data_IF_268804511575
#
_entry.id   IF_268804511575
#
_cell.length_a   1.000
_cell.length_b   1.000
_cell.length_c   1.000
_cell.angle_alpha   90.00
_cell.angle_beta   90.00
_cell.angle_gamma   90.00
#
_symmetry.space_group_name_H-M   'P 1'
#
loop_
_entity.id
_entity.type
_entity.pdbx_description
1 polymer ?
#
# COMPACT_ATOMS: atom_id res chain seq x y z
N UNK A 1 5.50 -1.65 26.83
CA UNK A 1 3.92 -1.34 26.63
C UNK A 1 3.62 -3.13 25.45
N UNK A 2 2.46 -2.67 25.07
CA UNK A 2 1.97 -4.39 24.26
C UNK A 2 2.33 -4.28 23.18
N UNK A 3 3.32 -4.96 22.52
CA UNK A 3 3.48 -5.23 20.35
C UNK A 3 3.36 -6.57 20.22
N UNK A 4 2.98 -6.45 19.45
CA UNK A 4 3.22 -7.65 18.11
C UNK A 4 4.50 -8.04 17.66
N UNK A 5 5.48 -8.92 18.71
CA UNK A 5 7.25 -8.98 18.09
C UNK A 5 6.92 -10.70 17.51
N UNK A 6 8.38 -10.53 16.60
CA UNK A 6 8.39 -11.20 15.66
C UNK A 6 10.21 -11.85 15.85
N UNK A 7 10.33 -13.23 16.03
CA UNK A 7 11.96 -13.49 16.39
C UNK A 7 12.60 -14.39 15.51
N UNK A 8 11.64 -14.53 14.24
CA UNK A 8 11.78 -15.64 13.16
C UNK A 8 11.41 -15.19 11.95
N UNK A 9 11.87 -15.42 10.82
CA UNK A 9 11.33 -15.39 9.95
C UNK A 9 9.98 -16.47 9.11
N UNK A 10 8.94 -16.26 8.85
CA UNK A 10 7.73 -17.40 8.93
C UNK A 10 6.21 -17.04 8.62
N UNK A 11 5.18 -17.65 8.62
CA UNK A 11 4.05 -17.19 8.59
C UNK A 11 3.80 -16.83 9.76
N UNK A 12 2.05 -16.24 9.89
CA UNK A 12 1.31 -15.72 10.80
C UNK A 12 1.68 -16.09 12.32
N UNK A 13 1.92 -17.32 12.35
CA UNK A 13 2.43 -18.49 13.32
C UNK A 13 3.54 -17.69 14.35
N UNK A 14 4.66 -17.28 13.04
CA UNK A 14 5.72 -16.65 13.99
C UNK A 14 5.42 -15.18 15.01
N UNK A 15 4.63 -14.81 15.12
CA UNK A 15 3.93 -13.88 15.51
C UNK A 15 3.30 -13.39 16.86
N UNK A 16 3.66 -12.89 17.90
CA UNK A 16 2.89 -13.04 19.47
C UNK A 16 2.72 -11.92 19.62
N UNK A 17 1.50 -11.45 20.63
CA UNK A 17 1.58 -10.52 21.64
C UNK A 17 2.49 -10.51 22.64
N UNK A 18 3.59 -9.43 23.08
CA UNK A 18 4.24 -9.30 24.52
C UNK A 18 4.51 -8.39 24.75
N UNK A 19 4.51 -7.83 25.76
CA UNK A 19 5.13 -7.16 26.82
C UNK A 19 6.47 -6.50 26.29
N UNK A 20 6.89 -5.75 26.01
CA UNK A 20 8.52 -4.79 25.89
C UNK A 20 8.54 -3.56 26.63
N UNK A 21 9.64 -3.01 26.41
CA UNK A 21 9.90 -1.55 27.13
C UNK A 21 9.30 -0.71 25.92
N UNK A 22 8.55 0.54 25.98
CA UNK A 22 8.55 1.67 25.90
C UNK A 22 9.90 2.11 24.64
N UNK A 23 9.65 2.27 23.38
CA UNK A 23 10.83 2.93 22.37
C UNK A 23 11.28 4.57 23.13
N UNK A 24 12.41 4.38 23.45
CA UNK A 24 13.58 5.84 23.81
C UNK A 24 13.23 6.64 22.48
N UNK A 25 12.86 8.17 22.44
CA UNK A 25 13.26 8.88 21.28
C UNK A 25 14.14 9.70 21.32
N UNK A 26 15.10 10.11 20.30
CA UNK A 26 16.06 10.52 19.74
C UNK A 26 15.65 12.17 19.26
N UNK A 27 16.60 13.42 19.70
CA UNK A 27 16.38 14.54 19.58
C UNK A 27 15.02 14.83 18.45
N UNK A 28 15.13 14.30 17.48
CA UNK A 28 14.47 14.70 16.00
C UNK A 28 13.20 13.64 16.37
N UNK A 29 13.16 12.82 16.82
CA UNK A 29 12.01 11.36 16.43
C UNK A 29 11.16 12.44 17.78
N UNK A 30 9.84 11.58 17.24
CA UNK A 30 8.10 11.55 17.33
C UNK A 30 7.89 10.10 18.18
N UNK A 31 7.65 10.21 19.52
CA UNK A 31 6.40 9.19 19.89
C UNK A 31 4.90 9.32 19.30
N UNK A 32 4.82 8.66 18.65
CA UNK A 32 3.24 8.38 18.58
C UNK A 32 2.64 7.13 19.93
N UNK A 33 1.08 7.72 20.19
CA UNK A 33 0.17 6.50 20.92
C UNK A 33 -0.01 6.22 19.69
N UNK A 34 -0.13 4.78 19.08
CA UNK A 34 -0.56 4.46 18.30
C UNK A 34 -2.16 3.78 18.46
N UNK A 35 -3.05 4.10 17.62
CA UNK A 35 -4.54 4.14 18.03
C UNK A 35 -5.11 3.10 16.38
N UNK A 36 -4.58 3.34 15.45
CA UNK A 36 -4.74 2.32 14.70
C UNK A 36 -3.07 2.15 13.38
N UNK A 37 -2.97 1.09 13.23
CA UNK A 37 -1.60 0.43 11.74
C UNK A 37 -2.81 -0.03 10.91
N UNK A 38 -2.20 0.09 9.51
CA UNK A 38 -2.41 -0.74 8.21
C UNK A 38 -1.65 -1.78 8.41
N UNK A 39 -2.28 -3.24 7.60
CA UNK A 39 -1.63 -3.87 7.09
C UNK A 39 -1.69 -4.09 5.38
N UNK A 40 0.05 -3.75 4.72
CA UNK A 40 -0.16 -4.06 3.69
C UNK A 40 0.32 -5.11 3.22
N UNK A 41 0.58 -5.92 1.89
CA UNK A 41 1.44 -6.93 1.14
C UNK A 41 3.06 -7.15 1.76
N UNK A 42 3.49 -5.72 1.84
CA UNK A 42 4.96 -5.44 2.30
C UNK A 42 5.32 -6.40 4.06
N UNK A 43 4.50 -6.23 4.75
CA UNK A 43 4.73 -6.47 5.66
C UNK A 43 4.66 -7.90 5.71
N UNK A 44 3.90 -8.45 5.11
CA UNK A 44 3.85 -9.96 5.24
C UNK A 44 5.11 -10.54 4.47
N UNK A 45 5.29 -10.04 3.28
CA UNK A 45 6.99 -10.30 2.30
C UNK A 45 7.76 -10.17 3.22
N UNK A 46 7.64 -9.04 4.36
CA UNK A 46 8.74 -8.54 5.17
C UNK A 46 9.01 -9.37 6.69
N UNK A 47 7.71 -9.81 6.76
CA UNK A 47 8.00 -11.07 8.16
C UNK A 47 8.38 -12.53 7.44
N UNK A 48 7.87 -12.68 6.34
CA UNK A 48 7.90 -14.28 5.86
C UNK A 48 9.52 -14.26 5.12
N UNK A 49 10.25 -13.20 5.21
CA UNK A 49 11.47 -12.80 4.83
C UNK A 49 11.55 -13.74 3.31
N UNK A 50 10.76 -13.49 2.69
CA UNK A 50 10.67 -13.91 0.96
C UNK A 50 10.31 -13.20 -0.19
N UNK A 51 10.97 -13.05 -0.78
CA UNK A 51 12.23 -14.00 -1.56
C UNK A 51 13.55 -13.55 -0.65
N UNK A 52 14.12 -15.01 -0.36
CA UNK A 52 14.84 -14.42 0.52
C UNK A 52 16.27 -13.68 0.47
N UNK A 53 16.62 -12.84 -0.56
CA UNK A 53 17.46 -12.05 -1.20
C UNK A 53 16.90 -10.56 0.27
N UNK A 54 15.41 -10.82 0.59
CA UNK A 54 15.30 -9.44 0.80
C UNK A 54 16.00 -9.41 1.80
N UNK A 55 15.88 -11.03 3.16
CA UNK A 55 16.95 -10.78 4.34
C UNK A 55 18.58 -10.00 4.14
N UNK A 56 19.04 -9.74 3.08
CA UNK A 56 19.97 -9.24 3.01
C UNK A 56 19.80 -7.71 3.79
N UNK A 57 18.68 -6.74 3.41
CA UNK A 57 18.33 -5.66 4.29
C UNK A 57 17.67 -5.86 5.58
N UNK A 58 16.84 -6.64 5.40
CA UNK A 58 15.83 -6.96 6.55
C UNK A 58 16.35 -7.61 8.40
N UNK A 59 17.67 -8.53 7.59
CA UNK A 59 18.79 -9.20 8.66
C UNK A 59 18.60 -10.83 8.14
N UNK A 60 20.12 -11.10 8.34
CA UNK A 60 20.04 -12.68 7.45
C UNK A 60 19.73 -14.03 8.26
N UNK A 61 19.73 -13.78 9.48
CA UNK A 61 19.11 -14.64 9.85
C UNK A 61 17.16 -14.51 10.98
N UNK A 62 17.42 -13.12 11.19
CA UNK A 62 15.97 -12.66 11.88
C UNK A 62 15.81 -10.89 11.52
N UNK A 63 14.68 -10.99 11.42
CA UNK A 63 14.49 -9.80 11.35
C UNK A 63 14.94 -8.66 12.35
N UNK A 64 15.55 -7.43 11.70
CA UNK A 64 16.48 -6.62 12.08
C UNK A 64 15.54 -6.01 13.43
N UNK A 65 14.19 -5.35 12.92
CA UNK A 65 13.10 -4.83 13.57
C UNK A 65 12.36 -6.36 14.24
N UNK A 66 12.32 -6.15 15.78
CA UNK A 66 11.59 -7.16 16.31
C UNK A 66 9.92 -7.13 16.03
N UNK A 67 9.50 -6.16 16.22
CA UNK A 67 8.12 -5.75 15.73
C UNK A 67 7.87 -5.26 14.76
N UNK A 68 7.09 -5.63 13.96
CA UNK A 68 6.50 -5.73 12.50
C UNK A 68 5.34 -4.20 12.35
N UNK A 69 5.20 -4.06 10.97
CA UNK A 69 4.31 -2.70 11.09
C UNK A 69 4.57 -1.69 10.54
N UNK A 70 4.13 -1.27 9.75
CA UNK A 70 5.15 0.34 8.86
C UNK A 70 3.46 1.79 9.18
N UNK A 71 2.60 1.19 8.92
CA UNK A 71 1.28 2.20 8.48
C UNK A 71 0.98 2.40 10.15
N UNK A 72 1.00 3.88 10.22
CA UNK A 72 0.42 4.25 11.58
C UNK A 72 -0.59 5.72 11.26
N UNK A 73 -1.38 5.60 12.37
CA UNK A 73 -2.09 6.84 12.93
C UNK A 73 -2.21 6.89 14.40
N UNK A 74 -2.04 8.02 14.92
CA UNK A 74 -2.34 7.78 16.33
C UNK A 74 -2.12 9.34 16.74
N UNK A 75 -1.65 9.53 18.23
CA UNK A 75 -1.89 11.00 18.72
C UNK A 75 -0.12 10.64 19.27
N UNK A 76 0.45 11.89 18.99
CA UNK A 76 1.64 12.46 19.70
C UNK A 76 1.57 12.47 21.23
N UNK A 77 2.38 11.61 21.60
CA UNK A 77 2.97 11.52 23.03
C UNK A 77 3.81 12.15 23.60
N UNK A 78 4.98 12.02 23.08
CA UNK A 78 6.44 13.37 23.33
C UNK A 78 7.08 13.32 21.60
N UNK A 79 7.80 14.05 21.93
CA UNK A 79 8.76 14.93 21.08
C UNK A 79 10.16 14.92 21.44
N UNK A 80 10.92 15.16 20.89
CA UNK A 80 12.58 15.41 21.07
C UNK A 80 12.31 16.62 20.89
N UNK A 81 13.57 17.23 21.11
CA UNK A 81 13.86 18.68 21.15
C UNK A 81 14.31 19.15 19.73
N UNK A 82 14.25 18.68 19.13
CA UNK A 82 14.62 19.44 17.49
C UNK A 82 13.84 19.16 16.71
N UNK A 83 12.47 18.39 17.22
CA UNK A 83 10.98 18.26 16.19
C UNK A 83 10.45 19.81 16.27
N UNK A 84 10.00 20.51 15.63
CA UNK A 84 9.70 21.79 15.03
C UNK A 84 8.21 21.71 15.05
N UNK A 85 7.38 20.71 14.69
CA UNK A 85 5.79 21.20 13.75
C UNK A 85 5.15 20.77 14.71
N UNK A 86 5.51 19.32 15.59
CA UNK A 86 4.43 18.22 15.61
C UNK A 86 4.97 18.66 17.25
N UNK A 87 3.90 18.46 17.86
CA UNK A 87 3.02 18.76 19.64
C UNK A 87 2.70 17.17 20.23
N UNK A 88 2.85 16.77 21.76
CA UNK A 88 1.80 16.47 22.33
C UNK A 88 0.67 16.65 22.10
N UNK A 89 -0.13 15.63 21.85
CA UNK A 89 -1.91 15.83 21.70
C UNK A 89 -2.09 16.29 20.26
N UNK A 90 -1.04 16.13 19.25
CA UNK A 90 -1.31 16.28 17.97
C UNK A 90 -1.83 14.87 17.11
N UNK A 91 -3.12 14.92 16.85
CA UNK A 91 -3.25 13.79 15.56
C UNK A 91 -2.53 13.66 14.29
N UNK A 92 -2.14 12.52 14.40
CA UNK A 92 -1.14 12.57 13.11
C UNK A 92 -1.33 10.89 12.34
N UNK A 93 -0.89 10.99 11.11
CA UNK A 93 -0.66 9.97 10.37
C UNK A 93 0.52 9.88 9.69
N UNK A 94 0.96 8.64 9.16
CA UNK A 94 2.31 8.35 8.43
C UNK A 94 3.39 6.81 8.70
N UNK A 95 4.47 6.82 8.69
CA UNK A 95 4.90 5.86 8.69
C UNK A 95 6.06 5.47 10.07
N UNK A 96 6.24 4.77 10.74
CA UNK A 96 7.55 4.07 11.35
C UNK A 96 6.98 2.89 11.65
N UNK A 97 8.27 2.56 11.76
CA UNK A 97 9.08 1.31 12.24
C UNK A 97 8.31 0.55 13.07
N UNK A 98 7.02 -0.39 13.21
CA UNK A 98 6.87 -1.45 14.54
C UNK A 98 5.47 -0.64 15.09
N UNK A 99 4.61 0.07 13.66
CA UNK A 99 3.27 -0.09 13.99
C UNK A 99 2.67 -0.63 14.71
N UNK A 100 2.77 -1.86 14.89
CA UNK A 100 1.96 -2.62 15.51
C UNK A 100 2.32 -2.77 17.20
N UNK A 101 2.05 -2.20 17.91
CA UNK A 101 2.23 -2.07 18.93
C UNK A 101 1.22 -0.49 19.69
N UNK A 102 1.73 -0.74 20.97
CA UNK A 102 0.84 0.53 21.91
C UNK A 102 1.40 1.85 21.60
N UNK A 103 2.68 2.08 20.90
CA UNK A 103 3.56 3.16 20.70
C UNK A 103 4.24 2.61 19.61
N UNK A 104 4.92 3.45 18.68
CA UNK A 104 5.73 3.68 17.40
C UNK A 104 6.85 4.75 17.81
N UNK A 105 8.03 5.19 17.19
CA UNK A 105 8.48 6.54 16.89
C UNK A 105 9.12 6.40 15.32
N UNK A 106 9.15 7.50 15.14
CA UNK A 106 9.94 7.86 13.52
C UNK A 106 10.57 9.47 13.56
N UNK A 107 11.18 9.96 12.47
CA UNK A 107 11.72 11.10 12.69
C UNK A 107 10.44 11.98 12.31
N UNK A 108 10.62 13.47 12.59
CA UNK A 108 8.95 14.53 12.51
C UNK A 108 8.66 14.37 11.26
N UNK A 109 9.90 14.49 9.90
CA UNK A 109 9.37 14.43 8.64
C UNK A 109 8.57 12.47 8.19
N UNK A 110 8.33 11.79 8.93
CA UNK A 110 7.54 10.47 8.86
C UNK A 110 5.91 10.60 8.93
N UNK A 111 5.13 12.01 9.68
CA UNK A 111 4.26 12.24 9.95
C UNK A 111 3.95 13.52 9.45
N UNK A 112 2.27 13.54 9.48
CA UNK A 112 1.71 14.91 9.21
C UNK A 112 0.38 15.10 9.61
N UNK A 113 0.19 15.90 10.76
CA UNK A 113 -1.35 16.02 11.19
C UNK A 113 -2.56 15.36 10.43
N UNK A 114 -3.24 14.71 11.03
CA UNK A 114 -4.21 13.46 10.48
C UNK A 114 -5.43 14.97 9.66
N UNK A 115 -6.11 14.68 8.20
CA UNK A 115 -7.16 15.37 8.18
C UNK A 115 -8.23 15.22 9.35
N UNK A 116 -9.61 16.08 9.77
CA UNK A 116 -10.50 15.86 10.18
C UNK A 116 -11.38 15.22 10.24
N UNK A 117 -11.45 14.50 8.66
CA UNK A 117 -12.56 14.06 7.80
C UNK A 117 -12.45 12.65 8.24
N UNK A 118 -11.33 12.35 8.28
CA UNK A 118 -10.79 10.91 8.69
C UNK A 118 -10.91 9.76 9.94
N UNK A 119 -11.21 9.15 10.16
CA UNK A 119 -10.48 8.29 11.48
C UNK A 119 -9.77 8.09 11.81
N UNK A 120 -9.25 7.11 12.84
CA UNK A 120 -7.14 6.99 12.93
C UNK A 120 -7.70 5.44 11.75
N UNK A 121 -8.07 4.83 12.00
CA UNK A 121 -8.66 3.33 11.01
C UNK A 121 -8.09 3.82 9.90
N UNK A 122 -9.16 4.99 9.05
CA UNK A 122 -8.72 5.54 7.96
C UNK A 122 -7.61 5.86 7.23
N UNK A 123 -7.29 6.92 8.60
CA UNK A 123 -6.03 7.76 8.40
C UNK A 123 -4.96 6.50 8.24
N UNK A 124 -4.66 5.40 9.19
CA UNK A 124 -3.48 4.88 8.64
C UNK A 124 -3.56 3.96 7.59
N UNK A 125 -4.91 3.58 7.31
CA UNK A 125 -5.24 3.21 5.73
C UNK A 125 -4.32 3.78 4.32
N UNK A 126 -4.06 5.26 4.82
CA UNK A 126 -3.03 5.88 3.87
C UNK A 126 -1.66 5.56 3.35
N UNK A 127 -1.23 5.78 4.33
CA UNK A 127 0.16 5.05 3.97
C UNK A 127 1.04 4.87 3.02
N UNK A 128 1.41 3.28 3.21
CA UNK A 128 1.81 2.71 2.17
C UNK A 128 1.36 2.52 0.71
N UNK A 129 -0.37 2.01 1.01
CA UNK A 129 -0.94 1.82 -0.17
C UNK A 129 -1.31 2.88 -0.69
N UNK A 130 -1.36 4.41 -0.29
CA UNK A 130 -1.86 5.53 -1.14
C UNK A 130 -0.73 6.00 -1.32
N UNK A 131 0.26 6.24 -0.87
CA UNK A 131 1.68 6.84 -1.05
C UNK A 131 2.52 5.76 -2.95
N UNK A 132 2.16 4.73 -2.73
CA UNK A 132 2.53 3.82 -4.17
C UNK A 132 1.48 3.91 -5.11
N UNK A 133 0.62 4.12 -5.01
CA UNK A 133 -0.91 4.47 -5.63
C UNK A 133 -0.60 5.92 -6.55
N UNK A 134 -0.27 7.23 -5.33
CA UNK A 134 -0.23 8.11 -5.77
C UNK A 134 1.23 8.30 -7.11
N UNK A 135 2.33 7.77 -6.71
CA UNK A 135 3.79 7.59 -7.18
C UNK A 135 3.74 6.62 -8.76
N UNK A 136 2.88 5.75 -8.76
CA UNK A 136 2.58 4.72 -10.20
C UNK A 136 1.74 5.59 -11.03
N UNK A 137 0.67 6.67 -10.57
CA UNK A 137 0.22 7.28 -11.28
C UNK A 137 0.87 8.50 -12.04
N UNK A 138 1.34 9.32 -10.82
CA UNK A 138 1.69 10.73 -11.00
C UNK A 138 3.36 10.51 -11.64
N UNK A 139 4.07 9.79 -11.29
CA UNK A 139 5.22 9.82 -11.27
C UNK A 139 6.06 8.60 -12.42
N UNK A 140 5.28 7.99 -12.17
CA UNK A 140 5.69 6.44 -13.72
C UNK A 140 4.70 6.57 -14.47
N UNK A 141 3.50 6.91 -13.88
CA UNK A 141 2.08 7.38 -15.60
C UNK A 141 2.32 8.06 -15.88
N UNK A 142 2.58 9.59 -15.20
CA UNK A 142 2.22 10.46 -15.62
C UNK A 142 0.88 11.11 -16.11
N UNK A 143 -0.33 10.20 -15.44
CA UNK A 143 -1.62 10.17 -15.88
C UNK A 143 -2.16 11.53 -16.20
N UNK A 144 -2.99 12.15 -17.21
CA UNK A 144 -3.39 13.06 -17.75
C UNK A 144 -5.34 13.10 -17.97
N UNK A 145 -5.37 13.93 -17.45
CA UNK A 145 -6.80 14.03 -17.80
C UNK A 145 -7.15 13.55 -19.34
N UNK A 146 -8.29 12.82 -18.98
CA UNK A 146 -9.06 12.35 -20.66
C UNK A 146 -8.06 10.56 -21.10
N UNK A 147 -7.31 10.58 -20.10
CA UNK A 147 -6.69 9.11 -20.63
C UNK A 147 -7.03 8.43 -20.55
N UNK A 148 -7.63 6.89 -20.84
CA UNK A 148 -7.80 5.46 -20.22
C UNK A 148 -7.05 4.67 -19.48
N UNK A 149 -7.30 4.81 -18.15
CA UNK A 149 -6.78 3.99 -17.39
C UNK A 149 -7.11 2.86 -16.95
N UNK A 150 -6.73 1.39 -17.10
CA UNK A 150 -7.10 0.65 -16.60
C UNK A 150 -6.19 -0.12 -15.03
N UNK A 151 -7.03 -0.29 -14.26
CA UNK A 151 -6.40 -0.81 -13.00
C UNK A 151 -6.95 -2.14 -12.59
N UNK A 152 -5.54 -3.20 -12.84
CA UNK A 152 -5.65 -4.55 -12.57
C UNK A 152 -5.55 -4.65 -11.27
N UNK A 153 -6.92 -5.69 -10.34
CA UNK A 153 -7.00 -5.41 -9.14
C UNK A 153 -7.03 -4.23 -8.42
N UNK A 154 -8.20 -3.60 -8.51
CA UNK A 154 -8.87 -2.47 -8.65
C UNK A 154 -9.40 -2.57 -7.09
N UNK A 155 -10.20 -3.50 -5.95
CA UNK A 155 -10.33 -3.97 -4.93
C UNK A 155 -9.63 -4.45 -4.13
N UNK A 156 -7.96 -3.95 -4.34
CA UNK A 156 -7.10 -4.28 -3.39
C UNK A 156 -6.66 -2.88 -2.53
N UNK A 157 -5.72 -2.67 -1.73
CA UNK A 157 -5.53 -2.20 -1.10
C UNK A 157 -4.65 -0.65 -1.68
N UNK A 158 -3.45 -1.64 -2.82
CA UNK A 158 -3.78 -0.24 -3.37
C UNK A 158 -4.17 0.34 -4.59
N UNK A 159 -4.88 -0.90 -5.24
CA UNK A 159 -6.16 -0.99 -6.25
C UNK A 159 -7.11 0.81 -5.86
N UNK A 160 -7.63 0.47 -4.64
CA UNK A 160 -8.73 1.15 -4.74
C UNK A 160 -8.34 2.85 -4.25
N UNK A 161 -7.44 2.79 -3.65
CA UNK A 161 -6.47 4.15 -3.93
C UNK A 161 -6.25 4.53 -5.50
N UNK A 162 -5.66 3.71 -5.90
CA UNK A 162 -5.23 3.79 -7.60
C UNK A 162 -6.78 4.56 -8.28
N UNK A 163 -7.83 3.98 -8.22
CA UNK A 163 -9.15 4.52 -8.69
C UNK A 163 -9.09 5.75 -8.82
N UNK A 164 -9.44 5.87 -7.09
CA UNK A 164 -10.05 7.78 -6.52
C UNK A 164 -8.93 8.62 -6.93
N UNK A 165 -7.14 8.18 -6.95
CA UNK A 165 -6.48 9.08 -7.50
C UNK A 165 -6.59 9.13 -9.19
N UNK A 166 -6.76 8.24 -9.95
CA UNK A 166 -6.67 8.36 -11.12
C UNK A 166 -8.21 8.96 -11.60
N UNK A 167 -9.09 9.18 -11.05
CA UNK A 167 -10.15 10.00 -11.14
C UNK A 167 -9.74 11.79 -11.04
N UNK A 168 -9.16 11.37 -9.60
CA UNK A 168 -8.59 12.82 -9.52
C UNK A 168 -7.89 13.63 -10.17
N UNK A 169 -7.14 12.74 -10.84
CA UNK A 169 -6.73 13.03 -12.09
C UNK A 169 -6.88 13.69 -13.64
N UNK A 170 -8.50 13.36 -13.41
CA UNK A 170 -9.18 13.28 -14.98
C UNK A 170 -9.18 12.37 -15.43
N UNK A 171 -8.98 11.02 -15.31
CA UNK A 171 -8.59 9.97 -16.43
C UNK A 171 -10.39 9.16 -16.57
N UNK A 172 -10.32 8.76 -17.68
CA UNK A 172 -11.55 7.45 -17.74
C UNK A 172 -11.18 6.49 -16.97
N UNK A 173 -11.72 5.69 -16.07
CA UNK A 173 -10.83 4.63 -15.19
C UNK A 173 -11.85 3.44 -15.52
N UNK A 174 -11.37 1.89 -15.68
CA UNK A 174 -11.57 1.10 -15.97
C UNK A 174 -10.84 -0.08 -14.68
N UNK A 175 -11.72 -0.59 -13.95
CA UNK A 175 -11.41 -1.26 -12.71
C UNK A 175 -11.57 -2.97 -12.75
N UNK A 176 -10.47 -3.58 -12.80
CA UNK A 176 -11.12 -4.87 -13.00
C UNK A 176 -10.98 -6.00 -11.44
N UNK A 177 -11.68 -6.19 -11.30
CA UNK A 177 -12.10 -6.91 -9.61
C UNK A 177 -12.81 -8.38 -9.93
N UNK A 178 -13.01 -9.04 -9.12
CA UNK A 178 -14.25 -10.18 -8.95
C UNK A 178 -15.28 -9.56 -9.22
N UNK A 179 -16.58 -10.46 -9.49
CA UNK A 179 -18.06 -10.28 -9.16
C UNK A 179 -18.51 -9.29 -7.77
N UNK A 180 -17.75 -9.99 -6.97
CA UNK A 180 -18.27 -9.65 -5.59
C UNK A 180 -17.92 -8.34 -5.10
N UNK A 181 -17.13 -7.64 -5.79
CA UNK A 181 -16.37 -6.43 -5.52
C UNK A 181 -16.56 -5.19 -6.70
N UNK A 182 -17.45 -5.40 -7.90
CA UNK A 182 -17.72 -4.59 -8.69
C UNK A 182 -18.92 -3.68 -8.46
N UNK A 183 -20.08 -3.83 -7.46
CA UNK A 183 -20.38 -2.42 -6.80
C UNK A 183 -19.07 -1.09 -6.21
N UNK A 184 -18.39 -2.27 -4.80
CA UNK A 184 -17.45 -1.21 -4.30
C UNK A 184 -16.47 -0.05 -5.19
N UNK A 185 -16.10 -1.09 -6.17
CA UNK A 185 -15.03 -0.86 -7.00
C UNK A 185 -15.96 0.98 -7.94
N UNK A 186 -17.22 0.34 -8.40
CA UNK A 186 -18.09 1.46 -9.14
C UNK A 186 -17.75 2.54 -8.10
N UNK A 187 -18.78 2.57 -6.83
CA UNK A 187 -18.70 3.06 -5.66
C UNK A 187 -17.65 4.45 -5.19
N UNK A 188 -16.59 4.26 -5.95
CA UNK A 188 -14.92 4.71 -5.78
C UNK A 188 -14.91 5.57 -6.60
N UNK A 189 -15.33 5.29 -8.07
CA UNK A 189 -15.54 5.76 -8.90
C UNK A 189 -15.17 5.77 -10.21
N UNK A 190 -14.64 4.06 -10.46
CA UNK A 190 -14.55 3.43 -11.26
C UNK A 190 -15.66 3.45 -13.11
N UNK A 191 -15.65 4.14 -13.48
CA UNK A 191 -16.34 4.76 -14.65
C UNK A 191 -16.54 3.66 -15.38
N UNK A 192 -15.78 2.40 -15.48
CA UNK A 192 -15.98 0.79 -16.14
C UNK A 192 -15.69 0.10 -15.22
N UNK A 193 -16.00 -1.27 -14.99
CA UNK A 193 -15.76 -1.87 -13.81
C UNK A 193 -15.79 -3.79 -14.84
N UNK A 194 -14.81 -4.25 -14.73
CA UNK A 194 -14.57 -5.84 -15.86
C UNK A 194 -14.63 -6.77 -14.37
N UNK A 195 -15.70 -7.95 -14.67
CA UNK A 195 -15.13 -8.84 -13.71
C UNK A 195 -14.87 -10.15 -14.34
N UNK A 196 -13.29 -9.96 -13.78
CA UNK A 196 -12.12 -10.91 -14.41
C UNK A 196 -12.58 -12.76 -14.05
N UNK A 197 -13.78 -13.28 -13.46
CA UNK A 197 -14.29 -14.32 -13.58
C UNK A 197 -15.10 -14.68 -14.69
N UNK A 198 -15.86 -13.45 -15.89
CA UNK A 198 -16.39 -13.93 -16.74
C UNK A 198 -15.70 -13.26 -17.94
N UNK A 199 -14.69 -12.21 -17.68
CA UNK A 199 -14.48 -11.27 -18.99
C UNK A 199 -12.84 -11.05 -19.10
N UNK A 200 -12.11 -11.27 -19.99
CA UNK A 200 -11.03 -11.09 -20.26
C UNK A 200 -10.41 -9.74 -20.62
N UNK A 201 -9.74 -9.00 -19.66
CA UNK A 201 -9.85 -7.43 -19.78
C UNK A 201 -8.77 -7.04 -21.64
N UNK A 202 -8.17 -8.34 -21.68
CA UNK A 202 -6.84 -8.47 -22.71
C UNK A 202 -7.66 -9.03 -24.29
N UNK A 203 -8.95 -8.85 -23.86
CA UNK A 203 -9.32 -9.62 -25.56
C UNK A 203 -10.09 -8.45 -26.06
N UNK A 204 -10.89 -7.72 -25.10
CA UNK A 204 -12.07 -6.75 -25.83
C UNK A 204 -11.07 -5.41 -26.54
N UNK A 205 -12.17 -4.98 -27.18
CA UNK A 205 -11.48 -3.99 -28.59
C UNK A 205 -10.89 -2.40 -27.79
N UNK A 206 -10.66 -2.82 -26.24
CA UNK A 206 -10.58 -1.21 -25.89
C UNK A 206 -9.33 -1.18 -26.05
N UNK A 207 -8.56 -0.02 -26.14
CA UNK A 207 -7.21 0.30 -25.40
C UNK A 207 -7.17 1.01 -24.75
N UNK A 208 -6.20 0.79 -23.75
CA UNK A 208 -5.21 1.89 -22.64
C UNK A 208 -4.59 2.68 -22.93
N UNK A 209 -4.17 3.70 -22.54
CA UNK A 209 -3.34 4.93 -22.21
C UNK A 209 -2.02 4.68 -20.95
N UNK A 210 -2.86 3.48 -20.21
CA UNK A 210 -2.20 3.38 -18.92
C UNK A 210 -2.77 2.33 -18.26
N UNK A 211 -2.26 0.72 -17.96
CA UNK A 211 -2.28 -0.23 -17.30
C UNK A 211 -1.86 -0.46 -15.98
N UNK A 212 -2.46 -0.54 -14.71
CA UNK A 212 -2.14 -0.57 -13.69
C UNK A 212 -2.36 -1.98 -13.22
N UNK A 213 -1.03 -2.62 -12.98
CA UNK A 213 -1.41 -4.30 -12.72
C UNK A 213 -0.69 -4.69 -11.63
N UNK A 214 -1.59 -4.62 -10.59
CA UNK A 214 -1.30 -4.82 -9.23
C UNK A 214 -2.06 -6.58 -8.96
N UNK A 215 -1.66 -7.45 -9.70
CA UNK A 215 -2.21 -8.86 -9.94
C UNK A 215 -0.88 -9.50 -10.43
N UNK A 216 -0.73 -9.20 -11.41
CA UNK A 216 0.40 -9.78 -12.48
C UNK A 216 -0.46 -11.31 -12.66
N UNK A 217 -1.41 -11.64 -13.22
CA UNK A 217 -1.82 -12.80 -13.48
C UNK A 217 -1.77 -12.94 -14.90
N UNK A 218 -1.65 -12.02 -15.67
CA UNK A 218 -2.06 -11.93 -17.28
C UNK A 218 -0.47 -12.15 -17.69
N UNK A 219 -0.19 -12.58 -18.76
CA UNK A 219 1.18 -12.66 -19.26
C UNK A 219 1.36 -11.21 -19.87
N UNK A 220 2.65 -11.13 -19.66
CA UNK A 220 3.30 -9.07 -20.64
C UNK A 220 2.59 -9.26 -21.58
N UNK A 221 2.42 -10.01 -23.14
CA UNK A 221 2.02 -10.00 -24.43
C UNK A 221 0.49 -9.87 -24.16
N UNK A 222 -0.05 -11.04 -23.25
CA UNK A 222 -1.43 -10.69 -23.62
C UNK A 222 -2.03 -8.80 -23.06
N UNK A 223 -1.18 -8.62 -21.78
CA UNK A 223 -1.66 -7.40 -21.17
C UNK A 223 -0.81 -5.78 -21.88
N UNK A 224 0.07 -6.38 -22.94
CA UNK A 224 0.35 -5.18 -23.82
C UNK A 224 -0.34 -5.46 -25.37
N UNK A 225 -1.29 -6.29 -25.31
CA UNK A 225 -2.21 -5.66 -26.74
C UNK A 225 -3.72 -5.29 -26.09
N UNK A 226 -3.58 -4.81 -24.89
CA UNK A 226 -4.35 -3.94 -24.26
C UNK A 226 -4.27 -2.58 -24.13
N UNK A 227 -3.06 -2.11 -24.53
CA UNK A 227 -2.33 -0.77 -24.54
C UNK A 227 -2.78 -0.57 -25.90
N UNK A 228 -2.89 1.04 -25.67
CA UNK A 228 -2.55 1.73 -27.15
C UNK A 228 -1.74 1.65 -27.25
N UNK A 229 -0.97 2.53 -29.03
CA UNK A 229 0.64 2.04 -29.45
C UNK A 229 1.14 2.84 -28.45
N UNK A 230 1.13 3.98 -27.56
CA UNK A 230 2.28 4.25 -26.56
C UNK A 230 1.84 4.77 -25.51
N UNK A 231 0.82 3.48 -25.32
CA UNK A 231 0.13 3.11 -23.58
C UNK A 231 1.03 2.32 -22.61
N UNK A 232 1.66 2.77 -21.34
CA UNK A 232 2.12 2.08 -20.76
C UNK A 232 1.85 1.51 -19.50
N UNK A 233 2.83 0.03 -19.51
CA UNK A 233 2.07 -0.81 -18.47
C UNK A 233 2.98 -0.43 -17.04
N UNK A 234 2.64 -0.51 -15.87
CA UNK A 234 2.84 -0.44 -14.60
C UNK A 234 2.57 -2.07 -14.02
N UNK A 235 3.66 -2.69 -13.43
CA UNK A 235 3.55 -4.04 -13.06
C UNK A 235 3.95 -3.72 -11.58
N UNK A 236 2.79 -3.53 -10.62
CA UNK A 236 2.92 -3.35 -8.83
C UNK A 236 3.16 -4.58 -8.53
N UNK A 237 2.20 -5.57 -8.93
CA UNK A 237 1.83 -6.84 -8.45
C UNK A 237 3.35 -7.55 -8.16
N UNK A 238 3.90 -8.17 -7.60
CA UNK A 238 4.43 -9.56 -7.44
C UNK A 238 3.13 -10.34 -7.37
N UNK A 239 2.27 -10.50 -8.20
CA UNK A 239 2.06 -12.25 -8.13
C UNK A 239 2.47 -12.96 -6.84
N UNK A 240 1.14 -13.82 -6.36
CA UNK A 240 1.00 -14.51 -5.07
C UNK A 240 2.64 -15.61 -5.42
N UNK A 241 3.09 -15.44 -4.33
CA UNK A 241 4.90 -15.73 -3.71
C UNK A 241 4.80 -17.69 -4.79
N UNK A 242 5.76 -17.46 -5.47
CA UNK A 242 6.16 -18.64 -6.44
C UNK A 242 6.69 -18.16 -7.62
N UNK A 243 8.11 -18.02 -7.74
CA UNK A 243 9.11 -17.69 -9.00
C UNK A 243 9.47 -16.74 -9.93
N UNK A 244 9.37 -15.21 -9.47
CA UNK A 244 9.23 -14.15 -9.72
C UNK A 244 10.18 -13.65 -10.16
N UNK A 245 11.06 -13.73 -9.94
CA UNK A 245 12.68 -13.45 -9.32
C UNK A 245 13.21 -13.50 -11.41
N UNK A 246 12.77 -14.76 -12.40
CA UNK A 246 12.27 -14.86 -14.14
C UNK A 246 11.49 -13.64 -14.38
N UNK A 247 10.54 -13.36 -14.17
CA UNK A 247 9.79 -12.49 -14.56
C UNK A 247 9.75 -11.29 -14.44
N UNK A 248 10.33 -10.67 -13.40
CA UNK A 248 11.38 -9.46 -13.30
C UNK A 248 12.20 -9.10 -14.44
N UNK A 249 13.15 -9.97 -14.03
CA UNK A 249 13.97 -9.94 -15.32
C UNK A 249 13.89 -9.93 -16.36
N UNK A 250 12.65 -10.77 -17.03
CA UNK A 250 12.27 -10.75 -18.49
C UNK A 250 11.84 -9.53 -19.17
N UNK A 251 11.04 -9.18 -17.74
CA UNK A 251 10.32 -7.79 -17.81
C UNK A 251 11.24 -6.54 -18.00
N UNK A 252 12.72 -6.20 -17.46
CA UNK A 252 13.33 -5.62 -17.54
C UNK A 252 14.31 -5.75 -19.11
N UNK A 253 14.34 -6.65 -19.26
CA UNK A 253 15.29 -6.96 -20.64
C UNK A 253 13.81 -6.80 -22.05
N UNK A 254 12.41 -7.12 -21.54
CA UNK A 254 11.80 -6.66 -22.41
C UNK A 254 11.49 -5.10 -22.77
N UNK A 255 11.70 -4.87 -21.48
CA UNK A 255 11.74 -3.16 -21.57
C UNK A 255 12.41 -2.41 -22.34
N UNK A 256 13.40 -3.06 -22.82
CA UNK A 256 14.80 -2.66 -23.13
C UNK A 256 14.11 -2.58 -24.94
N UNK A 257 13.55 -3.15 -25.51
CA UNK A 257 13.22 -3.31 -26.59
C UNK A 257 12.00 -3.12 -27.11
N UNK A 258 11.32 -2.41 -26.85
CA UNK A 258 9.81 -1.50 -27.05
C UNK A 258 9.70 -0.37 -26.39
N UNK A 259 8.80 0.58 -27.02
CA UNK A 259 8.68 1.58 -26.53
C UNK A 259 7.80 2.12 -25.71
N UNK A 260 7.29 0.80 -24.84
CA UNK A 260 6.06 0.44 -24.13
C UNK A 260 6.74 0.51 -22.75
N UNK A 261 6.82 1.19 -21.93
CA UNK A 261 7.65 1.15 -20.27
C UNK A 261 6.82 0.51 -19.68
N UNK A 262 8.03 -0.74 -19.41
CA UNK A 262 7.83 -1.16 -17.90
C UNK A 262 8.71 -0.79 -16.84
N UNK A 263 8.15 -0.12 -15.40
CA UNK A 263 8.37 0.13 -14.28
C UNK A 263 8.25 -0.71 -13.10
N UNK A 264 9.42 -1.50 -12.85
CA UNK A 264 9.86 -2.04 -11.74
C UNK A 264 9.82 -0.85 -10.82
N UNK A 265 9.36 -0.43 -10.07
CA UNK A 265 10.16 0.38 -8.91
C UNK A 265 9.63 0.00 -7.56
N UNK A 266 10.51 0.44 -6.49
CA UNK A 266 10.16 0.08 -5.55
C UNK A 266 10.00 1.66 -4.90
N UNK A 267 8.75 1.60 -4.63
CA UNK A 267 8.36 3.41 -3.82
C UNK A 267 8.46 3.20 -2.82
N UNK A 268 9.01 4.53 -2.12
CA UNK A 268 9.56 4.86 -1.00
C UNK A 268 8.38 5.95 -0.35
N UNK A 269 8.22 6.03 0.76
CA UNK A 269 7.70 6.86 1.38
C UNK A 269 7.99 8.42 1.53
N UNK A 270 7.70 9.16 1.83
CA UNK A 270 8.05 10.67 1.88
C UNK A 270 7.00 11.70 2.05
N UNK A 271 7.59 12.51 2.69
CA UNK A 271 6.65 13.58 3.67
C UNK A 271 5.73 14.20 2.26
N UNK A 272 6.29 14.70 0.70
CA UNK A 272 5.55 15.53 0.23
C UNK A 272 4.44 14.67 -0.36
N UNK A 273 4.56 13.09 -0.43
CA UNK A 273 3.59 12.72 -1.19
C UNK A 273 2.58 12.30 0.15
N UNK A 274 2.44 12.26 1.29
CA UNK A 274 1.55 12.71 2.35
C UNK A 274 0.89 13.98 2.40
N UNK A 275 1.57 14.72 2.36
CA UNK A 275 0.85 16.08 1.74
C UNK A 275 -0.36 16.11 1.07
N UNK A 276 0.80 15.79 -0.38
CA UNK A 276 -0.31 16.03 -1.64
C UNK A 276 -1.41 14.91 -1.66
N UNK A 277 -1.61 13.71 -0.49
CA UNK A 277 -2.81 12.27 0.08
C UNK A 277 -3.64 13.48 0.63
N UNK A 278 -2.96 13.97 1.54
CA UNK A 278 -3.84 14.79 2.49
C UNK A 278 -4.80 15.57 2.03
N UNK A 279 -4.03 16.15 0.95
CA UNK A 279 -4.84 17.52 0.24
C UNK A 279 -6.14 17.22 -0.40
N UNK A 280 -5.73 15.81 -1.34
CA UNK A 280 -6.98 14.99 -1.85
C UNK A 280 -8.26 14.35 -1.21
N UNK A 281 -7.44 13.49 0.35
CA UNK A 281 -8.42 13.13 1.23
C UNK A 281 -9.45 14.29 1.78
N UNK A 282 -9.22 15.85 2.35
CA UNK A 282 -9.38 16.68 2.71
C UNK A 282 -10.48 17.52 1.22
N UNK A 283 -10.08 17.75 0.46
CA UNK A 283 -10.67 17.46 -0.84
C UNK A 283 -11.98 16.77 -1.38
N UNK A 284 -11.78 15.33 -0.31
CA UNK A 284 -13.18 14.57 -0.43
C UNK A 284 -12.90 13.41 -1.80
N UNK A 285 -11.52 14.01 -2.43
CA UNK A 285 -11.38 12.97 -3.79
C UNK A 285 -11.01 11.36 -3.60
N UNK A 286 -10.43 11.45 -2.44
CA UNK A 286 -9.74 10.24 -1.95
C UNK A 286 -10.30 9.94 -0.65
N UNK A 287 -10.65 8.21 -0.11
CA UNK A 287 -11.55 7.99 0.93
C UNK A 287 -11.04 6.53 1.34
N UNK A 288 -10.27 6.24 2.53
CA UNK A 288 -10.18 4.83 2.36
C UNK A 288 -10.84 4.12 2.58
N UNK A 289 -10.99 2.54 1.55
CA UNK A 289 -11.94 1.49 1.70
C UNK A 289 -10.84 0.35 3.01
N UNK A 290 -11.85 0.28 4.11
CA UNK A 290 -11.17 -0.75 4.77
C UNK A 290 -11.82 -1.80 4.49
N UNK A 291 -11.44 -3.09 4.77
CA UNK A 291 -12.33 -4.40 4.45
C UNK A 291 -12.37 -4.94 6.02
N UNK A 292 -11.74 -5.08 6.87
CA UNK A 292 -11.98 -5.27 8.04
C UNK A 292 -10.96 -4.54 9.37
N UNK A 293 -10.96 -4.39 10.90
CA UNK A 293 -10.70 -3.62 11.29
C UNK A 293 -10.31 -5.40 12.67
N UNK A 294 -9.25 -5.40 13.46
CA UNK A 294 -8.63 -6.40 14.21
C UNK A 294 -8.05 -5.69 15.45
N UNK A 295 -8.34 -5.87 16.48
CA UNK A 295 -7.74 -5.38 17.91
C UNK A 295 -6.54 -6.52 17.67
N UNK A 296 -5.07 -5.39 18.28
CA UNK A 296 -3.72 -5.79 18.50
C UNK A 296 -3.69 -7.18 18.55
N UNK A 297 -3.82 -7.84 19.52
CA UNK A 297 -3.87 -9.35 19.80
C UNK A 297 -4.35 -10.69 18.42
N UNK A 298 -5.01 -10.12 17.74
CA UNK A 298 -5.52 -10.63 16.62
C UNK A 298 -4.73 -10.25 15.39
N UNK A 299 -3.79 -9.08 15.73
CA UNK A 299 -2.67 -9.49 14.04
C UNK A 299 -2.39 -10.45 13.52
N UNK A 300 -1.98 -11.62 13.79
CA UNK A 300 -1.90 -12.96 13.15
C UNK A 300 -2.96 -13.00 12.64
N UNK A 301 -4.26 -13.56 13.08
CA UNK A 301 -5.32 -13.14 12.51
C UNK A 301 -5.36 -12.21 10.73
N UNK A 302 -5.44 -11.03 10.90
CA UNK A 302 -5.38 -10.28 10.01
C UNK A 302 -4.17 -10.27 9.41
N UNK A 303 -3.01 -10.49 9.17
CA UNK A 303 -2.34 -10.91 8.23
C UNK A 303 -2.19 -11.89 7.39
N UNK A 304 -3.20 -13.62 8.23
CA UNK A 304 -3.53 -14.29 7.16
C UNK A 304 -4.60 -14.10 6.16
N UNK A 305 -5.78 -13.22 6.62
CA UNK A 305 -6.57 -12.48 5.73
C UNK A 305 -6.06 -11.75 4.89
N UNK A 306 -5.07 -10.72 4.93
CA UNK A 306 -3.95 -10.20 3.98
C UNK A 306 -3.06 -11.14 2.88
N UNK A 307 -3.05 -12.52 3.46
CA UNK A 307 -1.58 -13.26 2.66
C UNK A 307 -2.90 -14.16 1.87
N UNK A 308 -4.37 -14.38 2.13
CA UNK A 308 -4.95 -15.53 1.73
C UNK A 308 -5.39 -14.23 -0.18
N UNK A 309 -4.98 -12.90 0.07
CA UNK A 309 -5.05 -12.59 -1.27
C UNK A 309 -6.50 -12.36 -1.33
N UNK A 310 -7.44 -11.65 -0.10
CA UNK A 310 -9.06 -12.08 -0.52
C UNK A 310 -9.64 -10.37 -0.11
N UNK A 311 -8.57 -9.38 0.59
CA UNK A 311 -8.97 -8.28 1.38
C UNK A 311 -9.54 -7.07 0.03
N UNK A 312 -10.58 -6.37 0.52
CA UNK A 312 -11.45 -5.49 0.05
C UNK A 312 -10.75 -3.80 0.08
N UNK A 313 -9.78 -3.73 -0.08
CA UNK A 313 -8.98 -2.35 0.36
C UNK A 313 -8.52 -3.09 1.11
N UNK A 314 -8.18 -2.06 2.66
CA UNK A 314 -6.92 -2.10 4.14
C UNK A 314 -7.58 -3.00 5.03
N UNK A 315 -6.60 -3.51 5.33
CA UNK A 315 -6.83 -4.36 6.17
C UNK A 315 -6.45 -3.68 7.88
N UNK A 316 -6.98 -3.48 8.88
CA UNK A 316 -6.38 -1.97 10.20
C UNK A 316 -6.65 -3.23 11.01
N UNK A 317 -5.27 -2.85 12.17
CA UNK A 317 -5.43 -3.15 13.47
C UNK A 317 -5.61 -1.56 14.04
N UNK A 318 -6.71 -2.12 15.44
CA UNK A 318 -6.51 -1.29 16.30
C UNK A 318 -5.83 -1.59 17.46
N UNK A 319 -5.47 -0.48 18.56
CA UNK A 319 -4.30 -0.73 19.66
C UNK A 319 -5.29 -0.57 20.44
#
# INVERSE_FOLDING_TARGET
MRAIVQDTYGSAEVIHLENIDTPEIADDEVLVRVQAASIHVGDWILMTGSPWVMRLATGLRRPKNRVPGTDVAGTVEAVGTNVKELRPGDEVFGWAAGAFAEFARATEDHFIRKPANLTFEQASAVGVSATTALQLLRDDGKVQPGQKVLINGASGGVGTFAVQIAKAFGAEVTGVTSTKNLEMVHSIGADHVIDYTRDDFTAGPERYDLILDNVGNESMARTRRALSPTGTLISNGGGHAGGKLGRTVRAMLASMVVRQQASPSVKTQNHDDLVALKSLVEAGKVTPVIDRTYPLPETPAAIGHVAAGHARGTVVITV
#
